data_IF_424331916652
#
_entry.id   IF_424331916652
#
_cell.length_a   1.000
_cell.length_b   1.000
_cell.length_c   1.000
_cell.angle_alpha   90.00
_cell.angle_beta   90.00
_cell.angle_gamma   90.00
#
_symmetry.space_group_name_H-M   'P 1'
#
loop_
_entity.id
_entity.type
_entity.pdbx_description
1 polymer ?
#
# COMPACT_ATOMS: atom_id res chain seq x y z
N UNK A 1 -21.67 5.44 -23.32
CA UNK A 1 -20.91 6.92 -22.52
C UNK A 1 -19.83 7.37 -22.87
N UNK A 2 -19.28 8.28 -23.39
CA UNK A 2 -18.34 8.53 -23.71
C UNK A 2 -17.10 9.44 -22.28
N UNK A 3 -15.94 9.11 -22.42
CA UNK A 3 -14.72 9.04 -20.84
C UNK A 3 -14.62 10.48 -20.71
N UNK A 4 -14.89 11.21 -21.87
CA UNK A 4 -15.57 13.07 -21.43
C UNK A 4 -16.93 12.67 -20.55
N UNK A 5 -17.92 11.87 -20.76
CA UNK A 5 -18.74 12.51 -19.82
C UNK A 5 -19.00 11.41 -18.35
N UNK A 6 -17.93 10.76 -18.18
CA UNK A 6 -17.43 10.42 -16.73
C UNK A 6 -16.52 10.94 -16.23
N UNK A 7 -16.20 12.14 -16.29
CA UNK A 7 -14.97 12.84 -16.05
C UNK A 7 -13.47 12.06 -16.34
N UNK A 8 -13.39 11.74 -16.99
CA UNK A 8 -11.84 10.75 -17.43
C UNK A 8 -11.03 11.56 -18.72
N UNK A 9 -10.65 13.10 -18.46
CA UNK A 9 -10.54 13.67 -19.50
C UNK A 9 -9.16 13.31 -19.96
N UNK A 10 -8.25 13.04 -18.92
CA UNK A 10 -6.84 12.42 -19.30
C UNK A 10 -7.19 10.86 -19.80
N UNK A 11 -7.63 9.82 -19.96
CA UNK A 11 -7.61 8.85 -20.30
C UNK A 11 -8.92 8.81 -22.01
N UNK A 12 -9.75 9.80 -22.17
CA UNK A 12 -9.62 10.00 -23.47
C UNK A 12 -9.12 10.87 -24.28
N UNK A 13 -7.97 11.29 -23.88
CA UNK A 13 -6.93 12.22 -24.24
C UNK A 13 -6.02 10.94 -25.03
N UNK A 14 -5.93 10.74 -24.10
CA UNK A 14 -4.59 9.45 -24.33
C UNK A 14 -5.27 8.64 -25.39
N UNK A 15 -6.58 8.01 -25.35
CA UNK A 15 -7.27 7.31 -26.61
C UNK A 15 -7.13 8.26 -27.99
N UNK A 16 -7.73 9.48 -27.79
CA UNK A 16 -7.60 10.29 -28.95
C UNK A 16 -5.56 10.16 -29.68
N UNK A 17 -4.72 10.48 -28.80
CA UNK A 17 -3.36 10.31 -29.48
C UNK A 17 -3.35 8.84 -29.98
N UNK A 18 -3.61 7.78 -29.08
CA UNK A 18 -3.42 6.62 -29.74
C UNK A 18 -3.93 6.26 -30.95
N UNK A 19 -5.52 6.87 -31.33
CA UNK A 19 -5.80 6.11 -32.54
C UNK A 19 -5.40 7.38 -33.44
N UNK A 20 -5.24 8.87 -33.29
CA UNK A 20 -4.60 9.50 -34.39
C UNK A 20 -2.94 9.62 -34.61
N UNK A 21 -2.46 8.61 -34.09
CA UNK A 21 -0.85 9.13 -33.97
C UNK A 21 -0.12 7.81 -35.26
N UNK A 22 1.06 7.94 -35.57
CA UNK A 22 2.11 7.17 -35.93
C UNK A 22 1.77 6.00 -35.37
N UNK A 23 2.23 4.75 -36.18
CA UNK A 23 2.44 3.32 -35.94
C UNK A 23 3.64 3.46 -34.81
N UNK A 24 4.86 4.06 -34.92
CA UNK A 24 6.08 4.38 -33.94
C UNK A 24 5.16 4.87 -32.73
N UNK A 25 4.86 5.79 -32.55
CA UNK A 25 3.98 6.00 -31.56
C UNK A 25 3.06 5.59 -30.53
N UNK A 26 2.38 4.63 -31.30
CA UNK A 26 1.46 3.55 -30.62
C UNK A 26 2.35 2.66 -30.28
N UNK A 27 3.52 1.62 -30.98
CA UNK A 27 4.11 0.95 -29.90
C UNK A 27 4.69 1.88 -28.35
N UNK A 28 5.36 2.63 -29.12
CA UNK A 28 5.74 3.56 -27.82
C UNK A 28 4.47 3.50 -26.82
N UNK A 29 3.89 3.60 -26.34
CA UNK A 29 2.44 4.21 -25.40
C UNK A 29 2.11 2.33 -25.07
N UNK A 30 1.86 1.39 -25.94
CA UNK A 30 2.02 0.04 -25.76
C UNK A 30 2.61 -0.61 -24.87
N UNK A 31 3.87 -0.15 -25.28
CA UNK A 31 5.41 -0.24 -24.41
C UNK A 31 5.29 0.27 -23.00
N UNK A 32 5.14 1.23 -23.37
CA UNK A 32 4.62 2.35 -21.92
C UNK A 32 3.83 1.69 -20.63
N UNK A 33 2.40 1.47 -21.78
CA UNK A 33 1.23 0.49 -20.92
C UNK A 33 1.59 -0.93 -20.33
N UNK A 34 2.50 -1.33 -20.75
CA UNK A 34 3.01 -2.88 -20.48
C UNK A 34 3.69 -2.63 -19.48
N UNK A 35 5.10 -1.98 -19.33
CA UNK A 35 5.74 -1.65 -18.53
C UNK A 35 4.82 -0.70 -16.82
N UNK A 36 3.97 -0.38 -16.89
CA UNK A 36 3.02 0.14 -15.92
C UNK A 36 1.89 -0.73 -15.58
N UNK A 37 1.94 -1.42 -16.13
CA UNK A 37 1.25 -3.07 -15.94
C UNK A 37 2.38 -3.59 -15.48
N UNK A 38 3.89 -3.77 -15.90
CA UNK A 38 4.40 -4.83 -14.74
C UNK A 38 4.72 -4.13 -13.52
N UNK A 39 4.72 -2.70 -13.69
CA UNK A 39 4.98 -1.85 -12.14
C UNK A 39 3.74 -2.06 -11.42
N UNK A 40 3.15 -3.46 -10.98
CA UNK A 40 2.73 -3.80 -9.98
C UNK A 40 3.04 -2.82 -8.47
N UNK A 41 1.83 -2.08 -8.45
CA UNK A 41 1.98 -1.48 -7.47
C UNK A 41 2.55 -2.21 -6.39
N UNK A 42 3.95 -1.47 -5.48
CA UNK A 42 4.95 -2.46 -4.68
C UNK A 42 4.33 -2.20 -3.20
N UNK A 43 3.30 -3.66 -3.13
CA UNK A 43 3.05 -4.01 -1.93
C UNK A 43 3.76 -4.05 -0.58
N UNK A 44 4.09 -3.32 0.50
CA UNK A 44 4.41 -3.47 1.40
C UNK A 44 4.91 -4.61 2.13
N UNK A 45 6.20 -4.64 2.29
CA UNK A 45 6.13 -6.40 3.47
C UNK A 45 5.85 -6.10 4.77
N UNK A 46 5.47 -7.29 5.50
CA UNK A 46 5.26 -7.41 6.69
C UNK A 46 6.20 -6.06 7.38
N UNK A 47 7.43 -6.15 7.59
CA UNK A 47 8.18 -5.51 8.17
C UNK A 47 8.52 -3.93 8.09
N UNK A 48 7.73 -3.62 6.79
CA UNK A 48 8.07 -2.00 6.48
C UNK A 48 6.24 -1.17 6.71
N UNK A 49 5.67 -2.37 6.71
CA UNK A 49 3.81 -2.34 7.15
C UNK A 49 4.04 -1.75 8.51
N UNK A 50 4.29 -2.57 9.22
CA UNK A 50 5.18 -2.67 10.94
C UNK A 50 5.55 -0.90 10.93
N UNK A 51 6.64 -0.90 10.48
CA UNK A 51 7.44 0.14 10.82
C UNK A 51 6.72 1.90 10.64
N UNK A 52 5.69 1.68 9.39
CA UNK A 52 4.73 2.49 9.12
C UNK A 52 4.10 2.65 9.95
N UNK A 53 3.55 1.75 10.63
CA UNK A 53 2.66 1.57 11.97
C UNK A 53 3.09 2.20 12.89
N UNK A 54 4.36 2.25 13.20
CA UNK A 54 5.03 2.75 14.61
C UNK A 54 5.80 3.96 14.24
N UNK A 55 5.93 4.64 13.20
CA UNK A 55 6.16 5.76 12.98
C UNK A 55 5.05 7.12 12.78
N UNK A 56 3.87 6.82 12.06
CA UNK A 56 3.00 6.97 12.06
C UNK A 56 2.01 7.20 13.36
N UNK A 57 2.44 6.54 13.97
CA UNK A 57 1.96 6.18 15.41
C UNK A 57 0.12 5.43 15.28
N UNK A 58 -0.16 4.61 13.93
CA UNK A 58 -1.11 4.38 13.60
C UNK A 58 -2.13 3.74 14.97
N UNK A 59 -3.03 3.68 15.25
CA UNK A 59 -3.84 2.73 15.85
C UNK A 59 -4.47 1.40 15.19
N UNK A 60 -4.94 0.40 15.66
CA UNK A 60 -5.76 -0.49 15.48
C UNK A 60 -7.30 0.23 14.14
N UNK A 61 -7.41 1.30 14.79
CA UNK A 61 -8.64 1.72 13.95
C UNK A 61 -8.27 2.13 12.75
N UNK A 62 -7.12 3.13 12.55
CA UNK A 62 -6.50 3.42 11.44
C UNK A 62 -5.82 2.81 10.00
N UNK A 63 -5.66 1.88 10.68
CA UNK A 63 -5.35 0.47 10.04
C UNK A 63 -6.85 -0.30 9.39
N UNK A 64 -8.05 -0.09 9.59
CA UNK A 64 -9.38 -0.14 9.10
C UNK A 64 -8.67 0.43 7.56
N UNK A 65 -8.34 1.18 7.02
CA UNK A 65 -8.04 1.99 6.06
C UNK A 65 -7.61 0.85 4.49
N UNK A 66 -6.85 -0.06 5.11
CA UNK A 66 -6.33 -1.53 4.55
C UNK A 66 -8.13 -2.30 3.83
N UNK A 67 -8.79 -2.17 5.10
CA UNK A 67 -10.30 -2.68 4.38
C UNK A 67 -10.65 -1.65 3.16
N UNK A 68 -10.63 -0.60 3.24
CA UNK A 68 -10.89 0.56 1.92
C UNK A 68 -10.52 0.14 0.43
N UNK A 69 -8.45 -0.27 0.93
CA UNK A 69 -8.26 -0.63 -0.09
C UNK A 69 -8.24 -1.76 -0.63
N UNK A 70 -8.24 -2.95 0.24
CA UNK A 70 -8.74 -3.95 -0.04
C UNK A 70 -10.55 -4.90 -1.61
N UNK A 71 -11.30 -3.23 -0.82
CA UNK A 71 -12.62 -3.02 -1.37
C UNK A 71 -12.60 -2.71 -2.95
N UNK A 72 -11.48 -1.62 -3.24
CA UNK A 72 -10.97 -1.28 -4.29
C UNK A 72 -9.72 -2.48 -4.97
N UNK A 73 -9.98 -3.53 -4.48
CA UNK A 73 -8.92 -4.08 -5.29
C UNK A 73 -7.28 -3.55 -4.90
N UNK A 74 -7.45 -3.18 -4.21
CA UNK A 74 -5.60 -2.70 -4.03
C UNK A 74 -5.37 -2.66 -2.84
N UNK A 75 -4.92 -3.91 -2.85
CA UNK A 75 -3.67 -5.10 -1.54
C UNK A 75 -2.78 -4.56 -1.25
N UNK A 76 -2.28 -3.20 -0.98
CA UNK A 76 -0.97 -2.24 -0.85
C UNK A 76 -0.55 -3.15 0.22
N UNK A 77 -1.03 -3.45 1.42
CA UNK A 77 -0.96 -3.66 2.68
C UNK A 77 -0.89 -4.82 3.34
N UNK A 78 -0.12 -5.86 3.97
CA UNK A 78 -0.39 -7.15 4.53
C UNK A 78 -1.49 -6.95 5.05
N UNK A 79 -2.18 -8.43 5.71
CA UNK A 79 -3.45 -8.40 6.94
C UNK A 79 -2.07 -8.22 8.09
N UNK A 80 -3.17 -7.35 8.85
CA UNK A 80 -2.84 -7.05 10.41
C UNK A 80 -2.49 -8.64 10.76
N UNK A 81 -3.21 -9.84 10.85
CA UNK A 81 -2.79 -11.05 11.34
C UNK A 81 -1.26 -11.24 11.10
N UNK A 82 -0.46 -10.89 9.62
CA UNK A 82 0.72 -11.11 9.39
C UNK A 82 2.03 -10.11 9.79
N UNK A 83 1.30 -9.01 10.25
CA UNK A 83 1.73 -7.98 10.97
C UNK A 83 1.79 -8.19 12.02
N UNK A 84 1.07 -8.96 12.85
CA UNK A 84 1.20 -9.21 14.45
C UNK A 84 1.79 -10.42 14.58
N UNK A 85 2.49 -11.14 13.59
CA UNK A 85 3.37 -12.41 13.50
C UNK A 85 4.87 -11.57 13.96
N UNK A 86 5.03 -10.50 12.91
CA UNK A 86 6.24 -9.55 12.43
C UNK A 86 6.37 -9.26 14.16
N UNK A 87 5.38 -8.14 14.28
CA UNK A 87 5.65 -7.57 15.56
C UNK A 87 6.15 -8.73 16.78
N UNK A 88 5.42 -10.08 16.82
CA UNK A 88 5.73 -10.88 18.19
C UNK A 88 7.42 -10.95 18.05
N UNK A 89 7.70 -11.46 16.83
CA UNK A 89 9.61 -11.69 16.60
C UNK A 89 10.33 -10.64 16.62
N UNK A 90 9.67 -9.13 17.03
CA UNK A 90 10.62 -8.12 17.69
C UNK A 90 10.56 -7.98 19.28
N UNK A 91 9.81 -8.75 19.71
CA UNK A 91 9.88 -9.35 21.41
C UNK A 91 11.18 -10.21 21.89
N UNK A 92 12.06 -9.63 22.82
CA UNK A 92 12.50 -10.68 23.51
C UNK A 92 11.92 -11.74 24.18
N UNK A 93 11.98 -12.92 23.95
CA UNK A 93 11.55 -14.55 24.25
C UNK A 93 11.19 -14.49 25.65
N UNK A 94 11.87 -13.51 27.13
CA UNK A 94 11.42 -13.74 28.01
C UNK A 94 10.71 -12.47 28.81
N UNK A 95 10.02 -11.81 27.84
CA UNK A 95 8.70 -11.08 27.96
C UNK A 95 7.43 -12.12 27.85
N UNK A 96 6.32 -12.01 28.94
CA UNK A 96 4.96 -12.51 28.75
C UNK A 96 3.91 -11.07 28.43
N UNK A 97 3.72 -10.88 27.70
CA UNK A 97 3.38 -10.25 27.14
C UNK A 97 2.03 -10.03 27.22
N UNK A 98 1.04 -10.01 27.92
CA UNK A 98 -0.08 -9.56 28.30
C UNK A 98 -1.21 -8.46 27.17
N UNK A 99 -2.04 -9.53 26.35
CA UNK A 99 -2.90 -9.18 25.46
C UNK A 99 -3.07 -7.17 24.82
N UNK A 100 -3.55 -6.50 26.46
CA UNK A 100 -3.34 -5.05 26.41
C UNK A 100 -2.43 -4.25 26.13
N UNK A 101 -1.19 -4.91 26.33
CA UNK A 101 0.26 -3.70 25.60
C UNK A 101 1.05 -4.52 24.79
N UNK A 102 0.40 -4.97 23.74
CA UNK A 102 1.18 -5.18 22.41
C UNK A 102 1.75 -3.79 21.95
N UNK A 103 0.96 -2.94 21.70
CA UNK A 103 1.21 -1.87 20.71
C UNK A 103 2.12 -0.76 22.01
N UNK A 104 1.98 -1.13 22.91
CA UNK A 104 2.11 0.48 24.32
C UNK A 104 3.63 0.24 24.76
N UNK A 105 4.01 -1.28 24.31
CA UNK A 105 5.63 -1.78 24.64
C UNK A 105 6.56 -1.08 23.44
N UNK A 106 6.06 -0.42 22.29
CA UNK A 106 6.99 -0.19 21.10
C UNK A 106 6.68 1.00 21.66
N UNK A 107 6.01 1.77 21.69
CA UNK A 107 5.64 3.20 22.53
C UNK A 107 6.80 3.75 23.75
N UNK A 108 6.99 2.88 24.34
CA UNK A 108 7.62 2.75 25.83
C UNK A 108 8.74 2.81 25.51
N UNK A 109 9.57 1.77 24.73
CA UNK A 109 10.82 1.53 23.83
C UNK A 109 11.32 2.89 23.15
N UNK A 110 10.61 3.12 22.41
CA UNK A 110 11.14 4.63 21.45
C UNK A 110 11.15 5.71 22.72
N UNK A 111 11.19 5.73 23.93
CA UNK A 111 11.01 7.01 24.71
C UNK A 111 12.58 6.48 25.25
N UNK A 112 13.24 5.53 25.45
CA UNK A 112 14.70 5.10 25.46
C UNK A 112 15.93 4.82 24.74
N UNK A 113 15.18 5.12 23.71
CA UNK A 113 16.07 5.37 22.73
C UNK A 113 16.23 6.68 21.84
N UNK A 114 16.14 7.47 22.37
CA UNK A 114 16.05 9.14 22.31
C UNK A 114 16.97 9.96 23.65
#
# INVERSE_FOLDING_TARGET
MSLFKSGETASAQVLKLATNSSPSTKKKIKEIHNLLLLSSMAMYTPEEALALIVDCSLSKDDIRIQRGAKKKQVNIYPSYAVIGHVTKTCYPANITISVVHILRCIYQFKIWWT
#
